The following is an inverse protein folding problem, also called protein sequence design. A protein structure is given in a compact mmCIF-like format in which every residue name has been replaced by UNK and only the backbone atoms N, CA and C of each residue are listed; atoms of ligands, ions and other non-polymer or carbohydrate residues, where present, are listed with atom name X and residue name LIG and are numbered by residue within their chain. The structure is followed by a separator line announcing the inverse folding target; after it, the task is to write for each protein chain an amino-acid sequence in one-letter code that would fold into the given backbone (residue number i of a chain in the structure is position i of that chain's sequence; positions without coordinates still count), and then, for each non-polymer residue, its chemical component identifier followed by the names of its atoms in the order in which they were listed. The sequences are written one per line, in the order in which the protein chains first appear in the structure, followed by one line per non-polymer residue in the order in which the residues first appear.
data_IF_781156014416
#
_entry.id   IF_781156014416
#
_cell.length_a   1.000
_cell.length_b   1.000
_cell.length_c   1.000
_cell.angle_alpha   90.00
_cell.angle_beta   90.00
_cell.angle_gamma   90.00
#
_symmetry.space_group_name_H-M   'P 1'
#
loop_
_entity.id
_entity.type
_entity.pdbx_description
1 polymer ?
#
# COMPACT_ATOMS: atom_id res chain seq x y z
N UNK A 1 47.55 53.88 25.72
CA UNK A 1 48.62 53.07 25.29
C UNK A 1 47.68 52.34 23.67
N UNK A 2 47.84 52.24 22.92
CA UNK A 2 46.99 52.20 21.23
C UNK A 2 47.81 50.85 22.07
N UNK A 3 46.75 49.50 22.35
CA UNK A 3 47.01 48.25 21.52
C UNK A 3 47.00 48.05 20.08
N UNK A 4 47.99 47.53 19.63
CA UNK A 4 48.36 46.70 18.18
C UNK A 4 48.12 46.10 18.02
N UNK A 5 46.68 45.34 17.59
CA UNK A 5 46.30 44.17 17.03
C UNK A 5 47.42 43.66 16.07
N UNK A 6 47.92 42.68 15.98
CA UNK A 6 48.47 42.02 14.72
C UNK A 6 47.64 41.04 14.15
N UNK A 7 47.24 41.51 13.42
CA UNK A 7 46.58 40.72 12.64
C UNK A 7 47.38 39.39 12.02
N UNK A 8 47.44 38.31 12.49
CA UNK A 8 48.43 37.26 12.03
C UNK A 8 47.41 36.61 10.40
N UNK A 9 48.17 36.84 9.20
CA UNK A 9 48.06 35.92 7.72
C UNK A 9 48.28 34.54 8.02
N UNK A 10 46.78 34.63 7.29
CA UNK A 10 46.72 33.12 7.03
C UNK A 10 46.69 32.10 5.93
N UNK A 11 48.09 31.45 6.05
CA UNK A 11 48.88 30.98 4.54
C UNK A 11 48.00 30.38 3.69
N UNK A 12 48.36 29.91 2.41
CA UNK A 12 46.81 29.49 1.31
C UNK A 12 47.55 27.73 1.57
N UNK A 13 48.59 26.85 2.29
CA UNK A 13 48.82 25.77 3.24
C UNK A 13 47.60 25.26 4.27
N UNK A 14 47.50 26.68 5.35
CA UNK A 14 46.64 25.98 6.33
C UNK A 14 45.10 26.46 5.65
N UNK A 15 44.59 27.32 4.92
CA UNK A 15 43.48 26.66 4.15
C UNK A 15 43.24 25.54 3.72
N UNK A 16 44.61 25.25 2.92
CA UNK A 16 44.19 23.84 2.03
C UNK A 16 44.18 22.48 2.83
N UNK A 17 44.83 22.72 4.13
CA UNK A 17 44.91 21.60 5.08
C UNK A 17 43.43 21.78 5.63
N UNK A 18 42.90 22.73 5.86
CA UNK A 18 41.47 22.81 6.72
C UNK A 18 40.21 21.78 5.67
N UNK A 19 40.23 22.68 4.62
CA UNK A 19 39.15 22.32 3.92
C UNK A 19 39.52 20.91 3.08
N UNK A 20 40.97 20.21 3.06
CA UNK A 20 40.81 18.89 2.90
C UNK A 20 40.38 18.04 4.16
N UNK A 21 40.34 18.38 5.43
CA UNK A 21 39.95 17.95 6.57
C UNK A 21 38.24 17.36 6.71
N UNK A 22 38.08 19.01 5.99
CA UNK A 22 36.13 18.90 5.94
C UNK A 22 35.51 17.99 4.66
N UNK A 23 36.22 18.21 3.92
CA UNK A 23 36.24 17.23 2.64
C UNK A 23 36.23 15.82 3.08
N UNK A 24 37.42 15.38 3.33
CA UNK A 24 37.38 13.48 4.20
C UNK A 24 36.01 13.53 5.41
N UNK A 25 35.85 14.74 6.19
CA UNK A 25 34.67 14.47 7.51
C UNK A 25 33.58 14.33 6.48
N UNK A 26 33.05 14.88 5.51
CA UNK A 26 31.89 14.99 5.14
C UNK A 26 31.68 14.13 4.30
N UNK A 27 32.91 13.22 3.00
CA UNK A 27 32.73 12.13 2.84
C UNK A 27 32.58 10.70 3.39
N UNK A 28 33.06 10.96 4.87
CA UNK A 28 33.00 9.74 5.89
C UNK A 28 31.31 9.90 6.46
N UNK A 29 30.91 10.88 6.39
CA UNK A 29 29.80 11.28 7.39
C UNK A 29 28.73 11.12 6.43
N UNK A 30 28.72 11.25 5.00
CA UNK A 30 28.02 11.64 4.23
C UNK A 30 27.07 10.15 3.81
N UNK A 31 27.64 9.17 3.68
CA UNK A 31 27.21 7.77 3.53
C UNK A 31 26.79 7.08 5.26
N UNK A 32 27.25 7.55 6.24
CA UNK A 32 26.79 7.18 7.56
C UNK A 32 25.06 7.94 7.76
N UNK A 33 25.20 9.14 7.31
CA UNK A 33 23.97 9.78 7.79
C UNK A 33 22.98 9.75 6.82
N UNK A 34 23.28 8.97 5.33
CA UNK A 34 21.77 8.56 4.35
C UNK A 34 21.73 6.93 5.28
N UNK A 35 22.58 6.46 5.52
CA UNK A 35 22.46 5.03 6.51
C UNK A 35 21.13 5.14 7.43
N UNK A 36 21.72 6.65 8.30
CA UNK A 36 20.70 6.78 9.47
C UNK A 36 19.39 7.01 9.24
N UNK A 37 19.16 7.72 8.31
CA UNK A 37 18.03 8.67 7.62
C UNK A 37 16.97 7.28 6.56
N UNK A 38 17.96 6.49 6.42
CA UNK A 38 16.50 5.34 5.72
C UNK A 38 16.43 4.53 6.83
N UNK A 39 16.77 4.20 7.74
CA UNK A 39 17.11 2.89 8.69
C UNK A 39 16.01 3.76 9.77
N UNK A 40 15.47 5.37 9.69
CA UNK A 40 14.75 6.15 10.52
C UNK A 40 13.18 5.90 9.92
N UNK A 41 13.39 5.79 8.36
CA UNK A 41 12.32 5.58 7.13
C UNK A 41 11.63 4.23 7.34
N UNK A 42 12.23 3.55 7.38
CA UNK A 42 11.69 2.16 7.12
C UNK A 42 11.02 2.00 8.71
N UNK A 43 12.10 2.05 9.59
CA UNK A 43 11.04 2.22 11.36
C UNK A 43 9.86 3.06 10.96
N UNK A 44 9.83 3.73 10.46
CA UNK A 44 8.23 5.12 10.35
C UNK A 44 7.48 3.59 9.39
N UNK A 45 8.03 3.14 8.18
CA UNK A 45 6.97 2.39 7.48
C UNK A 45 6.44 0.94 8.43
N UNK A 46 7.13 0.74 9.34
CA UNK A 46 6.35 -0.36 10.14
C UNK A 46 6.14 0.06 11.11
N UNK A 47 6.32 1.88 11.80
CA UNK A 47 5.50 2.15 12.91
C UNK A 47 4.34 1.97 12.17
N UNK A 48 3.67 2.60 11.05
CA UNK A 48 2.56 2.66 10.31
C UNK A 48 1.78 1.68 10.07
N UNK A 49 2.50 0.13 9.97
CA UNK A 49 1.80 -0.93 9.59
C UNK A 49 1.00 -1.54 11.29
N UNK A 50 2.36 -0.55 12.09
CA UNK A 50 1.77 -1.25 13.60
C UNK A 50 0.34 -0.21 14.06
N UNK A 51 0.61 1.12 13.59
CA UNK A 51 -0.73 2.02 13.35
C UNK A 51 -1.83 1.25 12.87
N UNK A 52 -2.03 0.95 11.62
CA UNK A 52 -3.10 0.62 10.97
C UNK A 52 -3.51 -1.43 11.75
N UNK A 53 -2.88 -2.20 12.42
CA UNK A 53 -2.79 -3.19 13.03
C UNK A 53 -3.83 -2.77 14.14
N UNK A 54 -3.74 -1.37 14.96
CA UNK A 54 -3.72 -1.26 15.84
C UNK A 54 -5.35 -0.48 15.68
N UNK A 55 -5.48 -0.01 14.40
CA UNK A 55 -7.04 0.50 14.05
C UNK A 55 -7.84 -0.64 12.88
N UNK A 56 -6.81 -1.59 12.51
CA UNK A 56 -8.37 -2.87 12.65
C UNK A 56 -8.60 -3.48 13.64
N UNK A 57 -8.02 -3.60 14.81
CA UNK A 57 -8.62 -4.47 16.14
C UNK A 57 -9.15 -3.61 16.72
N UNK A 58 -9.11 -2.37 16.82
CA UNK A 58 -9.87 -1.17 17.14
C UNK A 58 -11.33 -1.55 16.32
N UNK A 59 -11.18 -1.66 14.94
CA UNK A 59 -12.61 -2.04 14.08
C UNK A 59 -12.94 -3.13 14.39
N UNK A 60 -12.58 -4.22 14.86
CA UNK A 60 -12.79 -5.95 15.04
C UNK A 60 -13.57 -5.61 16.43
N UNK A 61 -12.77 -5.29 17.04
CA UNK A 61 -13.53 -4.84 18.78
C UNK A 61 -14.87 -4.52 18.62
N UNK A 62 -15.20 -3.06 17.90
CA UNK A 62 -16.55 -2.55 17.45
C UNK A 62 -17.46 -3.42 16.50
N UNK A 63 -16.70 -3.87 15.86
CA UNK A 63 -17.89 -4.17 14.80
C UNK A 63 -17.80 -5.62 14.79
N UNK A 64 -16.93 -6.65 15.59
CA UNK A 64 -16.71 -8.12 15.74
C UNK A 64 -16.32 -8.84 14.25
N UNK A 65 -15.92 -8.24 13.49
CA UNK A 65 -15.62 -8.64 12.23
C UNK A 65 -14.63 -7.83 11.95
N UNK A 66 -13.20 -8.11 10.66
CA UNK A 66 -12.54 -7.69 10.25
C UNK A 66 -13.37 -6.01 8.68
N UNK A 67 -12.94 -4.99 8.51
CA UNK A 67 -13.65 -4.21 7.07
C UNK A 67 -12.94 -5.54 5.81
N UNK A 68 -14.01 -5.06 4.80
CA UNK A 68 -13.39 -5.66 3.19
C UNK A 68 -12.49 -4.76 2.92
N UNK A 69 -11.45 -5.24 2.03
CA UNK A 69 -10.60 -4.92 1.03
C UNK A 69 -11.35 -3.63 0.38
N UNK A 70 -12.36 -4.19 -0.30
CA UNK A 70 -13.44 -3.65 -1.97
C UNK A 70 -15.05 -4.01 -0.94
N UNK A 71 -15.83 -2.58 -1.44
CA UNK A 71 -17.14 -3.49 -1.41
C UNK A 71 -17.90 -2.46 -2.54
N UNK A 72 -18.75 -3.53 -3.16
CA UNK A 72 -19.33 -3.53 -4.46
C UNK A 72 -18.78 -2.59 -5.74
N UNK A 73 -17.41 -3.57 -5.93
CA UNK A 73 -15.96 -2.54 -6.67
C UNK A 73 -16.96 -2.85 -7.89
N UNK A 74 -16.99 -1.81 -9.14
CA UNK A 74 -17.21 -1.68 -10.33
C UNK A 74 -16.69 -2.32 -10.99
N UNK A 75 -15.35 -2.95 -10.87
CA UNK A 75 -14.27 -3.70 -12.07
C UNK A 75 -14.74 -5.29 -12.05
N UNK A 76 -15.45 -5.45 -10.75
CA UNK A 76 -15.99 -6.95 -10.59
C UNK A 76 -17.36 -7.81 -11.54
N UNK A 77 -16.85 -8.53 -12.26
CA UNK A 77 -17.39 -9.35 -13.30
C UNK A 77 -17.81 -10.71 -12.67
N UNK A 78 -18.94 -11.47 -12.65
CA UNK A 78 -20.10 -10.65 -12.52
C UNK A 78 -19.96 -9.61 -11.50
N UNK A 79 -21.06 -8.34 -11.94
CA UNK A 79 -21.19 -7.83 -10.72
C UNK A 79 -22.46 -8.91 -9.26
N UNK A 80 -22.60 -8.04 -8.12
CA UNK A 80 -23.23 -8.59 -7.42
C UNK A 80 -24.78 -7.97 -8.11
N UNK A 81 -25.80 -8.86 -8.65
CA UNK A 81 -27.00 -8.58 -9.27
C UNK A 81 -28.02 -8.03 -8.31
N UNK A 82 -27.63 -8.14 -7.28
CA UNK A 82 -28.50 -7.10 -6.12
C UNK A 82 -28.00 -6.02 -5.20
N UNK A 83 -26.50 -5.65 -6.07
CA UNK A 83 -26.38 -4.51 -5.14
C UNK A 83 -25.65 -3.10 -6.37
N UNK A 84 -25.73 -2.01 -5.45
CA UNK A 84 -25.49 -1.52 -6.43
C UNK A 84 -23.35 -1.03 -6.41
N UNK A 85 -23.38 -0.32 -7.10
CA UNK A 85 -21.52 -0.35 -7.13
C UNK A 85 -21.00 0.90 -6.14
N UNK A 86 -20.09 0.87 -5.76
CA UNK A 86 -19.61 2.16 -4.06
C UNK A 86 -18.37 2.03 -4.39
N UNK A 87 -18.00 0.70 -4.85
CA UNK A 87 -16.04 1.35 -4.78
C UNK A 87 -15.45 1.49 -3.44
N UNK A 88 -16.18 1.34 -2.62
CA UNK A 88 -15.21 1.59 -0.83
C UNK A 88 -14.25 0.57 -1.12
N UNK A 89 -13.24 1.07 -0.22
CA UNK A 89 -11.84 0.58 0.08
C UNK A 89 -12.27 0.47 1.85
N UNK A 90 -11.45 -0.79 2.17
CA UNK A 90 -11.65 -0.92 3.48
C UNK A 90 -11.07 0.83 4.73
N UNK A 91 -10.42 1.01 3.77
CA UNK A 91 -9.33 2.23 4.63
C UNK A 91 -10.05 3.16 5.14
N UNK A 92 -11.38 3.46 4.26
CA UNK A 92 -12.70 4.28 5.04
C UNK A 92 -13.40 4.10 6.20
N UNK A 93 -13.25 2.93 6.30
CA UNK A 93 -13.91 2.13 7.10
C UNK A 93 -12.84 2.07 9.33
N UNK A 94 -11.31 2.34 8.54
CA UNK A 94 -10.86 2.34 9.38
C UNK A 94 -9.75 4.15 9.57
N UNK A 95 -10.70 5.04 9.15
CA UNK A 95 -10.28 6.52 9.29
C UNK A 95 -10.48 6.88 10.78
N UNK A 96 -11.52 6.79 11.52
CA UNK A 96 -12.06 6.82 12.94
C UNK A 96 -11.08 6.18 13.80
N UNK A 97 -10.31 5.15 13.36
CA UNK A 97 -9.55 4.61 14.27
C UNK A 97 -7.93 5.08 14.13
N UNK A 98 -7.44 5.72 12.76
CA UNK A 98 -6.19 6.33 12.59
C UNK A 98 -6.58 7.77 12.61
N UNK A 99 -6.92 8.26 13.75
CA UNK A 99 -7.33 10.18 14.25
C UNK A 99 -7.75 10.52 12.71
N UNK A 100 -8.76 9.97 11.93
CA UNK A 100 -9.58 10.65 10.48
C UNK A 100 -10.83 10.41 10.61
N UNK A 101 -11.29 10.99 12.01
CA UNK A 101 -12.75 11.10 12.41
C UNK A 101 -13.64 11.97 11.69
N UNK A 102 -12.93 13.54 11.52
CA UNK A 102 -12.98 14.45 10.93
C UNK A 102 -13.79 14.26 9.12
N UNK A 103 -12.45 13.50 8.56
CA UNK A 103 -12.94 13.17 7.42
C UNK A 103 -13.50 11.93 7.32
N UNK A 104 -13.77 10.80 8.11
CA UNK A 104 -14.95 10.00 7.96
C UNK A 104 -16.44 10.46 7.71
N UNK A 105 -16.73 11.58 8.78
CA UNK A 105 -18.30 12.02 8.53
C UNK A 105 -18.03 13.34 7.84
N UNK A 106 -17.63 13.35 6.83
CA UNK A 106 -17.68 14.02 5.17
C UNK A 106 -18.09 13.25 4.49
N UNK A 107 -17.54 11.90 4.34
CA UNK A 107 -18.27 10.62 3.38
C UNK A 107 -19.37 10.25 3.66
N UNK A 108 -20.54 10.29 2.51
CA UNK A 108 -21.42 9.95 2.03
C UNK A 108 -21.49 8.15 1.93
N UNK A 109 -21.56 7.28 3.03
CA UNK A 109 -21.30 6.61 2.73
C UNK A 109 -22.72 5.48 2.07
N UNK A 110 -23.66 6.22 1.52
CA UNK A 110 -24.81 5.87 0.90
C UNK A 110 -24.41 6.15 -0.83
N UNK A 111 -23.16 6.59 -0.84
CA UNK A 111 -23.12 7.37 -2.28
C UNK A 111 -21.32 6.32 -2.31
N UNK A 112 -20.99 6.15 -3.83
CA UNK A 112 -19.85 5.52 -4.39
C UNK A 112 -18.76 6.40 -3.76
N UNK A 113 -17.54 6.13 -3.89
CA UNK A 113 -16.46 6.75 -3.09
C UNK A 113 -15.37 7.31 -5.01
N UNK A 114 -15.56 6.13 -5.76
CA UNK A 114 -15.41 6.03 -7.52
C UNK A 114 -16.16 6.03 -8.33
N UNK A 115 -16.03 6.46 -9.22
CA UNK A 115 -16.55 6.34 -10.55
C UNK A 115 -16.69 5.20 -11.33
N UNK A 116 -16.02 4.46 -10.99
CA UNK A 116 -15.32 2.92 -12.04
C UNK A 116 -16.71 2.60 -12.29
N UNK A 117 -16.91 1.41 -13.08
CA UNK A 117 -18.59 1.23 -13.21
C UNK A 117 -18.35 0.34 -14.94
N UNK A 118 -17.35 -1.01 -14.76
CA UNK A 118 -17.07 -1.94 -15.77
C UNK A 118 -18.51 -2.56 -16.39
N UNK A 119 -19.25 -3.30 -15.34
CA UNK A 119 -20.30 -3.50 -15.82
C UNK A 119 -21.55 -2.98 -16.15
N UNK A 120 -21.84 -1.45 -16.07
CA UNK A 120 -22.71 -0.79 -16.15
C UNK A 120 -23.91 -0.52 -15.45
N UNK A 121 -23.73 -1.46 -13.99
CA UNK A 121 -24.39 -1.25 -12.88
C UNK A 121 -24.85 -0.16 -12.64
N UNK A 122 -25.84 0.43 -11.75
CA UNK A 122 -26.23 1.42 -10.68
C UNK A 122 -25.41 1.50 -9.72
N UNK A 123 -24.45 2.87 -10.18
CA UNK A 123 -23.46 3.56 -9.22
C UNK A 123 -24.54 4.30 -7.82
N UNK A 124 -23.64 3.84 -6.44
CA UNK A 124 -24.65 4.13 -5.38
C UNK A 124 -24.67 5.88 -5.62
N UNK A 125 -25.63 6.68 -4.99
CA UNK A 125 -25.98 7.74 -4.62
C UNK A 125 -25.65 8.53 -6.21
N UNK A 126 -25.58 7.47 -7.30
CA UNK A 126 -25.55 8.42 -8.82
C UNK A 126 -24.12 8.77 -9.31
N UNK A 127 -23.81 9.27 -8.38
CA UNK A 127 -21.76 10.05 -8.55
C UNK A 127 -21.50 10.12 -7.66
N UNK A 128 -19.89 10.11 -7.53
CA UNK A 128 -19.01 9.93 -6.29
C UNK A 128 -18.36 11.56 -6.85
N UNK A 129 -18.77 12.01 -7.91
CA UNK A 129 -18.49 13.69 -7.95
C UNK A 129 -19.17 14.18 -7.56
N UNK A 130 -20.63 14.07 -8.20
CA UNK A 130 -22.02 14.90 -7.73
C UNK A 130 -21.78 14.85 -6.25
N UNK A 131 -21.64 13.97 -5.74
CA UNK A 131 -21.48 13.19 -3.64
C UNK A 131 -20.47 14.04 -3.07
N UNK A 132 -19.82 14.88 -3.82
CA UNK A 132 -18.49 15.56 -3.19
C UNK A 132 -17.34 14.29 -2.51
N UNK A 133 -17.80 12.69 -2.41
CA UNK A 133 -17.39 11.78 -2.20
C UNK A 133 -15.80 11.13 -2.79
N UNK A 134 -15.91 11.66 -4.09
CA UNK A 134 -14.39 11.55 -4.87
C UNK A 134 -13.76 12.74 -4.25
N UNK A 135 -13.57 13.93 -4.57
CA UNK A 135 -12.78 14.80 -3.73
C UNK A 135 -12.91 14.41 -2.18
N UNK A 136 -13.06 13.84 -1.36
CA UNK A 136 -12.36 13.43 -0.39
C UNK A 136 -11.43 12.12 -0.19
N UNK A 137 -11.44 11.60 -1.36
CA UNK A 137 -10.54 10.40 -1.81
C UNK A 137 -8.78 11.27 -2.38
N UNK A 138 -9.30 12.84 -2.41
CA UNK A 138 -7.96 13.60 -2.81
C UNK A 138 -7.39 14.26 -1.31
N UNK A 139 -7.57 13.82 -0.22
CA UNK A 139 -6.81 13.83 1.27
C UNK A 139 -5.99 12.97 1.27
N UNK A 140 -4.14 13.74 1.55
CA UNK A 140 -3.07 12.61 1.71
C UNK A 140 -3.48 12.04 3.31
N UNK A 141 -3.46 10.48 3.63
CA UNK A 141 -3.58 10.36 4.63
C UNK A 141 -2.25 9.57 5.64
N UNK A 142 -0.96 10.38 6.00
CA UNK A 142 0.20 10.14 6.15
C UNK A 142 0.53 8.90 6.70
N UNK A 143 -0.55 7.99 7.20
CA UNK A 143 0.00 6.85 7.89
C UNK A 143 -0.28 6.01 7.11
N UNK A 144 -0.96 6.36 5.77
CA UNK A 144 -0.87 5.18 4.41
C UNK A 144 0.07 5.56 3.68
N UNK A 145 1.48 6.19 3.93
CA UNK A 145 2.30 6.49 2.83
C UNK A 145 3.47 6.00 3.69
N UNK A 146 4.51 5.43 3.01
CA UNK A 146 5.60 4.58 3.47
C UNK A 146 6.88 5.62 3.09
N UNK A 147 7.57 6.69 4.49
CA UNK A 147 8.52 7.49 3.98
C UNK A 147 9.89 7.21 2.73
N UNK A 148 9.80 5.88 3.04
CA UNK A 148 10.89 5.18 2.17
C UNK A 148 10.57 5.26 0.72
N UNK A 149 9.50 5.48 0.29
CA UNK A 149 8.75 5.75 -1.09
C UNK A 149 8.79 6.88 -1.44
N UNK A 150 9.54 7.08 -2.66
CA UNK A 150 9.66 8.40 -3.13
C UNK A 150 9.18 9.05 -4.80
N UNK A 151 7.80 7.78 -4.48
CA UNK A 151 6.98 8.10 -5.71
C UNK A 151 5.58 9.25 -5.50
N UNK A 152 5.40 9.39 -6.39
CA UNK A 152 4.13 10.57 -6.42
C UNK A 152 2.64 10.20 -5.26
N UNK A 153 2.75 10.71 -4.30
CA UNK A 153 1.59 10.36 -3.31
C UNK A 153 0.37 10.72 -4.18
N UNK A 154 -0.04 11.55 -5.27
CA UNK A 154 -1.29 11.29 -5.97
C UNK A 154 -1.40 10.97 -7.55
N UNK A 155 -2.57 10.24 -7.92
CA UNK A 155 -2.78 10.28 -8.95
C UNK A 155 -3.59 11.46 -9.78
N UNK A 156 -2.59 11.73 -10.81
CA UNK A 156 -3.00 13.00 -11.11
C UNK A 156 -3.84 13.66 -12.21
N UNK A 157 -4.52 12.12 -13.23
CA UNK A 157 -5.62 11.80 -13.73
C UNK A 157 -6.76 11.89 -12.79
N UNK A 158 -7.97 12.56 -13.91
CA UNK A 158 -9.15 12.37 -13.48
C UNK A 158 -9.97 11.42 -13.73
N UNK A 159 -9.69 10.27 -14.67
CA UNK A 159 -10.62 9.38 -15.57
C UNK A 159 -10.65 8.50 -13.64
N UNK A 160 -12.08 7.94 -14.45
CA UNK A 160 -12.94 6.99 -13.58
C UNK A 160 -12.27 5.72 -13.50
N UNK A 161 -10.84 5.16 -14.60
CA UNK A 161 -10.12 3.42 -14.47
C UNK A 161 -9.28 3.64 -13.19
N UNK A 162 -8.49 4.32 -13.17
CA UNK A 162 -7.11 4.80 -12.01
C UNK A 162 -7.59 5.15 -10.71
N UNK A 163 -8.29 6.66 -11.05
CA UNK A 163 -8.60 7.77 -9.97
C UNK A 163 -10.34 7.40 -9.50
N UNK A 164 -10.23 8.55 -8.35
CA UNK A 164 -11.88 8.34 -8.02
C UNK A 164 -13.04 9.21 -8.96
N UNK A 165 -12.15 9.44 -10.03
CA UNK A 165 -13.11 10.21 -10.62
C UNK A 165 -12.71 11.82 -11.22
N UNK A 166 -12.12 11.99 -10.40
CA UNK A 166 -10.79 13.58 -10.08
C UNK A 166 -9.82 13.89 -9.87
N UNK A 167 -9.02 14.72 -10.41
CA UNK A 167 -7.68 14.24 -10.56
C UNK A 167 -6.76 14.62 -8.93
N UNK A 168 -5.74 14.54 -8.77
CA UNK A 168 -5.11 14.39 -7.65
C UNK A 168 -5.91 13.46 -6.45
N UNK A 169 -6.03 12.16 -6.83
CA UNK A 169 -6.47 11.06 -6.12
C UNK A 169 -5.79 10.92 -5.07
N UNK A 170 -5.58 10.61 -4.01
CA UNK A 170 -4.25 9.99 -2.81
C UNK A 170 -4.11 8.45 -2.98
N UNK A 171 -2.85 8.46 -3.19
CA UNK A 171 -2.69 7.10 -3.28
C UNK A 171 -2.20 6.32 -1.77
N UNK A 172 -1.45 5.35 -1.72
CA UNK A 172 -0.89 4.30 -0.64
C UNK A 172 -0.29 3.34 -0.91
N UNK A 173 0.93 3.45 0.62
CA UNK A 173 2.32 2.32 0.29
C UNK A 173 1.50 1.40 0.74
N UNK A 174 0.38 0.74 1.17
CA UNK A 174 0.09 -0.38 1.63
C UNK A 174 -1.37 -1.01 1.46
N UNK A 175 -1.90 -2.30 0.77
CA UNK A 175 -2.61 -2.54 0.35
C UNK A 175 -3.62 -4.23 1.82
N UNK A 176 -4.22 -3.81 1.70
CA UNK A 176 -5.11 -5.12 2.62
C UNK A 176 -4.42 -6.44 1.34
N UNK A 177 -4.16 -7.95 1.93
CA UNK A 177 -3.81 -8.90 1.59
C UNK A 177 -5.01 -9.58 1.05
N UNK A 178 -5.14 -9.84 -0.07
CA UNK A 178 -6.41 -10.22 -1.20
C UNK A 178 -5.60 -11.56 -2.09
N UNK A 179 -6.72 -12.02 -2.56
CA UNK A 179 -6.49 -13.48 -3.01
C UNK A 179 -6.42 -12.89 -4.53
N UNK A 180 -6.99 -11.67 -5.05
CA UNK A 180 -6.75 -11.42 -6.31
C UNK A 180 -6.53 -9.91 -6.10
N UNK A 181 -5.28 -9.17 -6.37
CA UNK A 181 -5.11 -8.11 -6.96
C UNK A 181 -5.05 -7.51 -8.12
N UNK A 182 -5.10 -8.33 -8.95
CA UNK A 182 -5.62 -8.01 -9.97
C UNK A 182 -6.55 -8.88 -10.91
N UNK A 183 -7.99 -8.15 -11.38
CA UNK A 183 -8.81 -8.58 -11.93
C UNK A 183 -8.63 -8.60 -13.59
N UNK A 184 -7.53 -8.93 -14.18
CA UNK A 184 -7.43 -9.22 -15.46
C UNK A 184 -8.90 -9.18 -16.28
N UNK A 185 -9.05 -8.36 -17.12
CA UNK A 185 -10.90 -8.50 -17.58
C UNK A 185 -11.77 -8.45 -17.10
N UNK A 186 -11.88 -8.15 -15.45
CA UNK A 186 -12.64 -7.42 -14.60
C UNK A 186 -13.49 -8.88 -14.02
N UNK A 187 -12.99 -10.14 -14.50
CA UNK A 187 -12.99 -11.23 -13.63
C UNK A 187 -12.97 -11.73 -12.39
N UNK A 188 -13.81 -10.92 -11.85
CA UNK A 188 -13.77 -11.33 -10.02
C UNK A 188 -14.63 -12.20 -9.33
N UNK A 189 -13.68 -13.03 -8.19
CA UNK A 189 -14.55 -13.78 -7.27
C UNK A 189 -14.58 -13.09 -5.88
N UNK A 190 -15.86 -12.87 -5.68
CA UNK A 190 -16.37 -12.47 -4.26
C UNK A 190 -15.69 -13.61 -3.05
N UNK A 191 -15.60 -12.66 -2.12
CA UNK A 191 -14.45 -13.38 -0.63
C UNK A 191 -15.31 -14.64 -0.09
N UNK A 192 -17.27 -14.63 -0.65
CA UNK A 192 -17.73 -15.48 0.04
C UNK A 192 -17.08 -17.45 -0.93
N UNK A 193 -16.93 -16.69 -2.06
CA UNK A 193 -17.19 -17.83 -3.14
C UNK A 193 -16.04 -18.08 -2.93
N UNK A 194 -14.92 -17.37 -2.65
CA UNK A 194 -13.51 -17.82 -2.84
C UNK A 194 -13.64 -19.35 -1.96
N UNK A 195 -12.96 -20.58 -2.52
CA UNK A 195 -12.30 -21.34 -1.74
C UNK A 195 -11.37 -21.03 -0.44
N UNK A 196 -12.08 -21.80 1.12
CA UNK A 196 -11.77 -21.82 1.91
C UNK A 196 -10.40 -21.74 2.04
N UNK A 197 -9.99 -22.65 1.41
CA UNK A 197 -7.92 -23.25 1.59
C UNK A 197 -7.27 -21.77 0.45
N UNK A 198 -8.12 -21.19 -0.10
CA UNK A 198 -7.48 -20.34 -1.06
C UNK A 198 -7.68 -19.00 -0.37
N UNK A 199 -8.69 -18.76 0.27
CA UNK A 199 -9.20 -17.37 0.74
C UNK A 199 -7.98 -16.69 2.02
N UNK A 200 -7.92 -15.37 1.28
CA UNK A 200 -6.99 -14.39 2.60
C UNK A 200 -8.03 -13.65 3.20
N UNK A 201 -7.12 -13.16 4.33
CA UNK A 201 -7.94 -12.62 5.12
C UNK A 201 -9.14 -11.39 4.44
N UNK A 202 -8.73 -10.57 3.52
CA UNK A 202 -9.49 -9.58 2.81
C UNK A 202 -10.06 -9.76 1.36
N UNK A 203 -11.03 -9.17 0.73
CA UNK A 203 -10.90 -9.09 -0.61
C UNK A 203 -12.57 -8.48 -1.23
N UNK A 204 -13.20 -9.35 -1.96
CA UNK A 204 -14.74 -7.75 -2.56
C UNK A 204 -15.50 -8.59 -1.56
N UNK A 205 -16.07 -7.53 -0.84
CA UNK A 205 -17.39 -8.30 -0.09
C UNK A 205 -16.84 -8.90 1.14
N UNK A 206 -15.73 -9.22 1.73
CA UNK A 206 -15.37 -9.63 2.70
C UNK A 206 -15.70 -9.22 4.30
N UNK A 207 -15.81 -10.54 5.01
CA UNK A 207 -16.38 -10.01 6.18
C UNK A 207 -15.68 -11.26 7.30
N UNK A 208 -14.48 -11.21 6.90
CA UNK A 208 -13.52 -12.14 7.64
C UNK A 208 -13.66 -11.84 9.20
N UNK A 209 -13.55 -12.78 10.25
CA UNK A 209 -13.98 -13.01 11.73
C UNK A 209 -12.29 -13.23 12.07
N UNK A 210 -11.73 -13.42 13.56
CA UNK A 210 -10.78 -13.94 13.96
C UNK A 210 -11.00 -15.07 13.68
N UNK A 211 -11.67 -15.92 14.37
CA UNK A 211 -12.48 -17.46 14.01
C UNK A 211 -12.50 -18.06 12.86
N UNK A 212 -12.48 -17.31 11.76
CA UNK A 212 -12.56 -17.75 10.19
C UNK A 212 -10.46 -17.43 9.67
N UNK A 213 -10.08 -17.41 10.39
CA UNK A 213 -8.18 -17.13 10.66
C UNK A 213 -7.76 -18.74 11.35
N UNK A 214 -8.06 -19.76 10.32
CA UNK A 214 -7.53 -20.88 10.66
C UNK A 214 -6.02 -21.50 11.18
N UNK A 215 -4.91 -21.15 10.55
CA UNK A 215 -3.85 -21.14 10.13
C UNK A 215 -3.02 -20.25 11.36
N UNK A 216 -3.58 -19.49 12.24
CA UNK A 216 -3.29 -18.26 12.79
C UNK A 216 -3.11 -17.39 12.96
N UNK A 217 -3.44 -16.39 13.59
CA UNK A 217 -3.49 -14.85 13.15
C UNK A 217 -1.70 -14.57 13.13
N UNK A 218 -0.73 -15.13 13.72
CA UNK A 218 0.70 -14.48 13.79
C UNK A 218 1.18 -15.20 12.33
N UNK A 219 0.19 -15.87 11.69
CA UNK A 219 0.90 -16.96 10.73
C UNK A 219 -0.15 -16.34 9.04
N UNK A 220 -0.78 -15.75 9.41
CA UNK A 220 -1.45 -14.82 7.67
C UNK A 220 -1.28 -13.40 7.72
N UNK A 221 -0.93 -12.45 6.82
CA UNK A 221 -0.90 -11.36 6.48
C UNK A 221 -2.14 -10.71 5.82
N UNK A 222 -1.98 -9.72 6.76
CA UNK A 222 -3.68 -8.90 6.63
C UNK A 222 -3.14 -7.64 5.80
N UNK A 223 -2.42 -6.87 5.79
CA UNK A 223 -1.59 -6.10 4.75
C UNK A 223 -0.39 -5.77 5.08
N UNK A 224 -0.09 -5.40 3.19
CA UNK A 224 1.32 -6.14 3.26
C UNK A 224 1.74 -4.32 1.91
N UNK A 225 3.23 -4.21 2.31
CA UNK A 225 3.63 -2.79 1.61
C UNK A 225 3.50 -2.74 -0.13
N UNK A 226 3.18 -2.33 -0.56
CA UNK A 226 3.36 -2.10 -2.33
C UNK A 226 4.04 -0.34 -2.38
N UNK A 227 3.99 -0.18 -3.90
CA UNK A 227 5.01 0.95 -4.33
C UNK A 227 4.13 1.68 -4.66
N UNK A 228 4.59 3.33 -4.47
CA UNK A 228 3.68 4.69 -5.22
C UNK A 228 4.09 5.00 -6.67
N UNK A 229 4.79 3.52 -7.32
CA UNK A 229 5.19 3.70 -8.65
C UNK A 229 4.84 1.95 -9.26
N UNK A 230 3.90 2.41 -10.55
CA UNK A 230 4.01 0.78 -11.23
C UNK A 230 4.20 0.90 -12.71
N UNK A 231 4.51 0.29 -13.25
CA UNK A 231 4.84 0.20 -14.72
C UNK A 231 3.67 0.15 -15.82
N UNK A 232 2.79 -1.25 -15.49
CA UNK A 232 1.75 -0.99 -15.93
C UNK A 232 0.80 -1.01 -15.10
N UNK A 233 -0.43 -0.21 -15.55
CA UNK A 233 -1.83 0.15 -14.88
C UNK A 233 -1.17 1.52 -13.93
N UNK A 234 -1.46 1.33 -12.68
CA UNK A 234 -1.55 2.82 -12.24
C UNK A 234 -1.51 2.09 -10.51
N UNK A 235 -1.31 3.13 -9.40
CA UNK A 235 -1.33 2.94 -8.46
C UNK A 235 -2.06 3.02 -7.32
N UNK A 236 -2.12 1.70 -5.91
CA UNK A 236 -3.48 2.15 -5.49
C UNK A 236 -4.35 3.47 -4.90
N UNK A 237 -5.56 3.78 -5.13
CA UNK A 237 -5.93 4.73 -4.05
C UNK A 237 -6.49 4.51 -3.28
N UNK A 238 -5.94 5.31 -1.92
CA UNK A 238 -6.67 4.60 -0.37
C UNK A 238 -8.46 4.56 -0.42
N UNK A 239 -9.26 5.66 -1.46
CA UNK A 239 -10.24 6.06 -0.67
C UNK A 239 -11.64 5.22 -1.88
N UNK A 240 -10.35 4.93 -2.76
CA UNK A 240 -11.69 4.20 -4.27
C UNK A 240 -10.90 2.84 -4.59
N UNK A 241 -11.46 1.46 -4.71
CA UNK A 241 -11.00 0.74 -5.74
C UNK A 241 -11.92 0.81 -7.42
N UNK A 242 -10.52 0.77 -8.23
CA UNK A 242 -11.13 1.30 -9.77
C UNK A 242 -10.64 -0.36 -10.50
N UNK A 243 -10.12 0.14 -11.35
CA UNK A 243 -9.43 -0.87 -12.16
C UNK A 243 -8.15 -1.80 -11.23
N UNK A 244 -8.02 -0.50 -10.61
CA UNK A 244 -6.66 -0.97 -9.65
C UNK A 244 -7.50 -0.84 -8.51
N UNK A 245 -6.55 -0.47 -7.52
CA UNK A 245 -6.67 -0.31 -5.90
C UNK A 245 -7.57 -1.56 -5.19
N UNK A 246 -7.52 -2.61 -5.19
CA UNK A 246 -8.33 -3.79 -4.82
C UNK A 246 -7.61 -4.42 -3.72
N UNK A 247 -6.83 -4.16 -3.43
CA UNK A 247 -5.60 -4.71 -2.48
C UNK A 247 -4.30 -5.13 -2.92
N UNK A 248 -3.61 -6.00 -1.91
CA UNK A 248 -1.83 -6.72 -2.60
C UNK A 248 -2.12 -8.07 -2.43
N UNK A 249 -1.62 -8.30 -3.60
CA UNK A 249 -2.03 -10.01 -4.16
C UNK A 249 -0.46 -10.33 -3.67
N UNK A 250 -0.15 -11.34 -2.31
CA UNK A 250 0.47 -12.04 -2.34
C UNK A 250 1.28 -13.38 -2.76
N UNK A 251 -0.22 -13.29 -3.22
CA UNK A 251 -0.24 -14.92 -4.63
C UNK A 251 0.54 -14.49 -5.55
N UNK A 252 0.73 -13.20 -6.22
CA UNK A 252 1.25 -12.63 -7.51
C UNK A 252 2.66 -14.24 -8.01
N UNK A 253 2.31 -14.23 -9.02
CA UNK A 253 3.45 -15.37 -9.78
C UNK A 253 4.94 -14.66 -9.94
N UNK A 254 4.89 -13.05 -9.85
CA UNK A 254 5.98 -12.21 -10.11
C UNK A 254 7.07 -12.43 -8.96
N UNK A 255 6.49 -12.42 -7.66
CA UNK A 255 7.21 -12.70 -6.08
C UNK A 255 7.14 -11.66 -5.53
N UNK A 256 7.86 -10.84 -4.71
CA UNK A 256 8.19 -9.65 -4.12
C UNK A 256 9.42 -8.47 -5.17
N UNK A 257 8.72 -7.32 -5.00
CA UNK A 257 9.82 -6.11 -5.47
C UNK A 257 10.34 -6.58 -6.83
N UNK A 258 9.34 -6.74 -7.59
CA UNK A 258 9.47 -7.61 -8.88
C UNK A 258 9.47 -6.21 -10.21
N UNK A 259 10.18 -5.90 -10.51
CA UNK A 259 10.69 -3.96 -10.70
C UNK A 259 10.96 -4.66 -12.28
N UNK A 260 10.53 -5.40 -13.06
CA UNK A 260 10.78 -5.28 -14.33
C UNK A 260 9.32 -5.53 -15.11
N UNK A 261 8.86 -5.00 -16.08
CA UNK A 261 7.80 -5.01 -16.85
C UNK A 261 7.63 -5.00 -18.41
N UNK A 262 6.84 -5.06 -19.39
CA UNK A 262 6.19 -6.30 -19.24
C UNK A 262 6.18 -7.24 -20.36
N UNK A 263 5.54 -8.77 -20.10
CA UNK A 263 5.31 -9.63 -21.25
C UNK A 263 5.08 -9.56 -22.29
N UNK A 264 4.69 -8.37 -22.51
CA UNK A 264 4.22 -8.07 -23.87
C UNK A 264 5.07 -6.92 -24.65
N UNK A 265 6.41 -6.55 -24.05
CA UNK A 265 7.21 -5.32 -24.31
C UNK A 265 8.32 -6.48 -25.45
N UNK A 266 8.95 -5.89 -26.33
CA UNK A 266 9.87 -6.31 -27.17
C UNK A 266 11.13 -5.43 -26.74
N UNK A 267 12.49 -6.46 -26.28
CA UNK A 267 12.18 -8.00 -25.26
C UNK A 267 11.03 -7.99 -24.26
N UNK A 268 10.35 -8.81 -23.98
CA UNK A 268 9.55 -9.25 -22.71
C UNK A 268 10.78 -8.59 -21.74
N UNK A 269 9.71 -7.81 -20.65
CA UNK A 269 10.32 -7.45 -19.28
C UNK A 269 11.47 -6.41 -19.01
N UNK A 270 11.95 -5.83 -20.35
CA UNK A 270 13.31 -5.26 -20.64
C UNK A 270 12.69 -3.98 -19.48
N UNK A 271 11.90 -3.02 -19.00
CA UNK A 271 11.86 -2.21 -18.32
C UNK A 271 11.97 -2.69 -16.72
N UNK A 272 13.24 -2.07 -16.60
CA UNK A 272 13.72 -2.33 -14.84
C UNK A 272 13.95 -0.97 -14.50
N UNK A 273 13.22 -1.03 -13.19
CA UNK A 273 12.90 0.64 -12.61
C UNK A 273 13.37 0.31 -11.29
N UNK A 274 14.21 -0.20 -10.27
CA UNK A 274 14.25 -0.15 -8.75
C UNK A 274 13.05 0.95 -8.17
N UNK A 275 12.42 0.25 -7.40
CA UNK A 275 11.02 1.02 -6.72
C UNK A 275 10.02 1.06 -7.91
N UNK A 276 10.10 0.77 -8.82
CA UNK A 276 8.67 0.83 -9.48
C UNK A 276 8.39 -0.99 -9.69
N UNK A 277 7.24 -1.27 -9.22
CA UNK A 277 6.50 -2.30 -9.31
C UNK A 277 6.58 -2.51 -11.00
N UNK A 278 6.19 -3.96 -11.24
CA UNK A 278 6.50 -4.47 -12.71
C UNK A 278 4.18 -3.71 -12.66
N UNK A 279 3.84 -4.81 -11.73
CA UNK A 279 2.16 -4.38 -12.41
C UNK A 279 1.59 -4.17 -11.17
N UNK A 280 0.18 -3.62 -11.11
CA UNK A 280 -0.29 -3.13 -9.97
C UNK A 280 -0.83 -4.06 -8.76
N UNK A 281 -1.02 -3.92 -7.78
CA UNK A 281 -1.65 -5.01 -6.58
C UNK A 281 -0.66 -6.04 -6.22
N UNK A 282 0.50 -5.64 -7.19
CA UNK A 282 1.74 -6.47 -6.50
C UNK A 282 2.41 -6.57 -5.07
N UNK A 283 3.16 -6.85 -4.43
CA UNK A 283 3.66 -6.84 -3.35
C UNK A 283 5.36 -6.07 -2.95
N UNK A 284 5.23 -4.92 -2.70
CA UNK A 284 6.43 -4.50 -2.65
C UNK A 284 7.31 -3.13 -2.09
N UNK A 285 8.40 -2.90 -1.91
CA UNK A 285 8.75 -1.51 -1.41
C UNK A 285 9.85 -1.50 -1.52
N UNK A 286 10.19 0.07 -1.07
CA UNK A 286 11.66 0.41 -1.71
C UNK A 286 13.07 -0.14 -0.78
N UNK A 287 12.19 -1.06 0.23
CA UNK A 287 13.19 -1.41 1.18
C UNK A 287 14.48 -2.24 0.63
N UNK A 288 15.00 -2.02 0.88
CA UNK A 288 16.71 -3.56 1.05
C UNK A 288 16.12 -4.62 1.15
N UNK A 289 15.57 -5.73 0.36
CA UNK A 289 16.16 -6.92 0.47
C UNK A 289 14.38 -7.74 0.46
N UNK A 290 13.37 -6.68 0.28
CA UNK A 290 12.45 -7.27 1.07
C UNK A 290 10.99 -5.77 1.30
N UNK A 291 10.15 -6.58 1.86
CA UNK A 291 9.25 -5.49 2.45
C UNK A 291 8.61 -5.63 3.71
N UNK A 292 7.98 -5.32 4.54
CA UNK A 292 6.88 -5.05 5.50
C UNK A 292 5.54 -5.77 5.36
N UNK A 293 5.44 -6.57 6.49
CA UNK A 293 4.08 -6.87 6.61
C UNK A 293 3.54 -6.75 7.80
N UNK A 294 2.09 -6.82 7.93
CA UNK A 294 1.15 -6.72 8.85
C UNK A 294 1.02 -8.03 9.02
N UNK A 295 0.96 -8.73 10.12
CA UNK A 295 0.44 -10.09 10.49
C UNK A 295 -1.11 -9.74 10.89
N UNK A 296 -2.25 -10.88 11.24
CA UNK A 296 -3.34 -10.77 11.70
C UNK A 296 -3.63 -10.32 13.22
N UNK A 297 -2.43 -10.97 13.81
CA UNK A 297 -2.39 -10.75 15.42
C UNK A 297 -1.36 -9.11 15.41
N UNK A 298 -1.94 -8.45 14.33
CA UNK A 298 -0.77 -7.20 14.59
C UNK A 298 0.78 -6.82 14.39
N UNK A 299 1.12 -8.12 14.45
CA UNK A 299 3.04 -8.18 14.67
C UNK A 299 2.92 -7.46 13.10
N UNK A 300 4.22 -6.53 13.14
CA UNK A 300 4.45 -6.32 12.02
C UNK A 300 6.27 -7.09 11.55
N UNK A 301 6.28 -7.75 10.80
CA UNK A 301 7.38 -8.55 10.38
C UNK A 301 7.99 -8.37 8.87
N UNK A 302 8.89 -8.52 8.50
CA UNK A 302 9.81 -7.94 7.43
C UNK A 302 10.20 -9.12 6.75
N UNK A 303 9.94 -9.64 5.38
CA UNK A 303 9.75 -10.60 4.61
C UNK A 303 10.73 -9.89 3.12
N UNK A 304 11.78 -11.35 3.44
CA UNK A 304 12.60 -11.24 2.16
C UNK A 304 12.03 -11.24 0.77
N UNK A 305 12.61 -10.53 -0.11
CA UNK A 305 11.90 -10.28 -1.57
C UNK A 305 12.77 -11.97 -1.99
N UNK A 306 13.29 -12.83 -1.63
CA UNK A 306 13.53 -14.32 -1.89
C UNK A 306 13.09 -15.33 -0.91
N UNK A 307 12.12 -14.87 -0.33
CA UNK A 307 11.51 -15.94 0.44
C UNK A 307 10.59 -17.02 -0.24
N UNK A 308 10.72 -18.66 0.33
CA UNK A 308 10.43 -19.74 -0.61
C UNK A 308 8.52 -19.51 -1.34
N UNK A 309 8.19 -19.48 -2.48
CA UNK A 309 7.25 -19.38 -2.77
C UNK A 309 5.96 -19.82 -1.95
N UNK A 310 5.78 -21.17 -1.83
CA UNK A 310 5.69 -21.79 -0.55
C UNK A 310 5.14 -20.67 0.44
N UNK A 311 5.88 -20.58 0.88
CA UNK A 311 5.79 -19.95 2.17
C UNK A 311 4.79 -18.72 2.04
N UNK A 312 5.57 -18.03 1.19
CA UNK A 312 4.69 -16.96 0.45
C UNK A 312 3.18 -16.91 0.54
N UNK A 313 2.84 -17.80 -0.29
CA UNK A 313 1.37 -18.69 -0.55
C UNK A 313 0.60 -18.42 0.53
N UNK A 314 1.15 -19.24 1.46
CA UNK A 314 0.69 -20.07 2.77
C UNK A 314 0.13 -18.79 3.91
N UNK A 315 1.34 -17.73 4.05
CA UNK A 315 1.20 -16.46 4.75
C UNK A 315 0.03 -15.68 4.30
N UNK A 316 -0.08 -15.73 3.27
CA UNK A 316 -1.62 -15.24 2.31
C UNK A 316 -2.89 -16.16 2.78
N UNK A 317 -3.02 -17.19 3.20
CA UNK A 317 -4.05 -17.89 3.83
C UNK A 317 -4.44 -17.61 4.93
N UNK A 318 -5.58 -18.04 5.17
CA UNK A 318 -6.13 -18.14 6.58
C UNK A 318 -6.99 -19.60 6.91
N UNK A 319 -6.91 -20.47 6.03
CA UNK A 319 -7.02 -21.70 6.43
C UNK A 319 -6.95 -23.23 5.22
N UNK A 320 -5.63 -23.04 5.11
CA UNK A 320 -5.02 -23.92 3.98
C UNK A 320 -4.40 -25.04 4.90
N UNK A 321 -4.30 -24.86 6.26
CA UNK A 321 -3.65 -25.80 7.41
C UNK A 321 -2.68 -26.61 6.59
N UNK A 322 -1.53 -25.69 6.31
CA UNK A 322 -0.20 -25.62 5.72
C UNK A 322 0.43 -25.10 7.02
N UNK A 323 1.59 -26.00 7.74
CA UNK A 323 2.21 -25.55 9.03
C UNK A 323 2.99 -24.23 8.05
N UNK A 324 3.87 -22.73 8.89
CA UNK A 324 4.52 -22.42 8.34
C UNK A 324 5.79 -22.58 9.58
N UNK A 325 6.86 -22.34 8.94
CA UNK A 325 8.34 -22.53 9.40
C UNK A 325 8.60 -21.09 9.83
N UNK A 326 9.74 -20.89 10.45
CA UNK A 326 10.53 -19.35 10.44
C UNK A 326 10.47 -18.69 9.36
N UNK A 327 10.38 -17.34 9.19
CA UNK A 327 10.54 -16.31 7.66
C UNK A 327 10.30 -15.54 7.89
#
# INVERSE_FOLDING_TARGET
MKHRTTLRGFTLIELLVVIAIIAILIALLLPAVQQAREAARRSTCKNNLKQIGLALHNYHDTHQLFPYATANPGNCIPADPNATITNHTGWLYLLPFMDQANLYNQFNFSAATGQHNKTSNTLAGGSSITTGNAQLGTNIIPILLCPSDDGGSTYPGADTNYGTGVANSARTSYGFSVTTGEYWGGSCTYWVNESKTNRTMFGANSRCKIRDIKDGTSNTVAVAETTLDVDDGECQIWAASSHVGMGVMLKASRGINEFRCCTWRTPPNAQFQPGRLGEWGEPGSTHTGGMHVLLADGAVRFISENIDTNTRLNLANISDGNPLGEF
#
